data_IF_876207387988
#
_entry.id   IF_876207387988
#
_cell.length_a   1.000
_cell.length_b   1.000
_cell.length_c   1.000
_cell.angle_alpha   90.00
_cell.angle_beta   90.00
_cell.angle_gamma   90.00
#
_symmetry.space_group_name_H-M   'P 1'
#
loop_
_entity.id
_entity.type
_entity.pdbx_description
1 polymer ?
#
# COMPACT_ATOMS: atom_id res chain seq x y z
N UNK A 1 -0.36 -1.74 -3.65
CA UNK A 1 -1.68 -1.06 -3.50
C UNK A 1 -1.96 0.32 -3.83
N UNK A 2 -0.12 0.97 -3.46
CA UNK A 2 -0.30 2.72 -2.93
C UNK A 2 -1.30 3.54 -3.99
N UNK A 3 -0.82 3.64 -5.15
CA UNK A 3 -1.27 4.34 -6.26
C UNK A 3 -3.00 4.22 -5.74
N UNK A 4 -3.74 3.42 -5.80
CA UNK A 4 -5.40 3.08 -5.87
C UNK A 4 -5.76 3.59 -4.47
N UNK A 5 -5.16 3.47 -3.08
CA UNK A 5 -5.28 4.15 -2.41
C UNK A 5 -5.17 5.59 -2.39
N UNK A 6 -4.34 6.04 -2.45
CA UNK A 6 -4.06 7.57 -2.97
C UNK A 6 -5.24 8.19 -3.35
N UNK A 7 -5.44 7.61 -4.97
CA UNK A 7 -6.50 7.74 -5.53
C UNK A 7 -7.81 7.68 -4.85
N UNK A 8 -8.38 6.54 -4.13
CA UNK A 8 -9.42 6.61 -3.10
C UNK A 8 -9.74 7.84 -2.03
N UNK A 9 -8.58 8.44 -1.80
CA UNK A 9 -8.51 9.41 -1.14
C UNK A 9 -8.63 10.87 -1.23
N UNK A 10 -8.22 10.73 -2.42
CA UNK A 10 -8.48 12.39 -3.29
C UNK A 10 -9.52 12.47 -3.69
N UNK A 11 -10.61 11.19 -4.53
CA UNK A 11 -11.76 11.20 -4.67
C UNK A 11 -12.68 11.47 -4.00
N UNK A 12 -12.63 11.13 -2.50
CA UNK A 12 -13.38 11.07 -1.11
C UNK A 12 -13.43 12.54 -0.68
N UNK A 13 -11.94 13.09 -0.71
CA UNK A 13 -11.73 14.31 -0.64
C UNK A 13 -12.34 15.14 -1.69
N UNK A 14 -12.30 15.18 -2.80
CA UNK A 14 -13.38 15.45 -4.07
C UNK A 14 -14.83 15.41 -3.90
N UNK A 15 -15.42 14.67 -3.40
CA UNK A 15 -16.71 14.49 -3.47
C UNK A 15 -17.35 13.57 -4.54
N UNK A 16 -16.00 12.57 -4.92
CA UNK A 16 -16.30 12.06 -6.71
C UNK A 16 -16.47 10.56 -6.12
N UNK A 17 -17.58 10.18 -6.88
CA UNK A 17 -17.81 8.37 -6.56
C UNK A 17 -17.84 8.19 -8.02
N UNK A 18 -16.74 6.37 -8.00
CA UNK A 18 -16.99 5.87 -9.29
C UNK A 18 -16.45 4.61 -8.46
N UNK A 19 -16.38 3.41 -9.47
CA UNK A 19 -15.18 2.32 -9.31
C UNK A 19 -13.55 2.63 -9.55
N UNK A 20 -12.95 1.89 -8.57
CA UNK A 20 -11.70 1.76 -8.81
C UNK A 20 -11.22 0.33 -9.47
N UNK A 21 -10.32 0.18 -10.31
CA UNK A 21 -9.82 -1.00 -10.99
C UNK A 21 -8.42 -1.45 -10.59
N UNK A 22 -7.98 -2.11 -10.14
CA UNK A 22 -6.46 -2.46 -10.34
C UNK A 22 -6.28 -3.55 -9.91
N UNK A 23 -5.21 -4.06 -10.72
CA UNK A 23 -4.23 -5.78 -10.98
C UNK A 23 -3.25 -5.73 -9.79
N UNK A 24 -3.86 -6.97 -9.36
CA UNK A 24 -2.17 -7.51 -8.61
C UNK A 24 -1.92 -8.59 -9.43
N UNK A 25 -0.56 -8.21 -9.77
CA UNK A 25 0.23 -9.68 -11.10
C UNK A 25 0.62 -10.62 -10.58
N UNK A 26 0.94 -10.87 -9.15
CA UNK A 26 1.21 -12.00 -8.33
C UNK A 26 0.98 -11.92 -6.98
N UNK A 27 0.62 -13.16 -6.42
CA UNK A 27 0.60 -13.08 -4.76
C UNK A 27 1.78 -12.60 -3.90
N UNK A 28 2.78 -12.70 -4.37
CA UNK A 28 4.33 -12.43 -3.79
C UNK A 28 4.93 -13.51 -3.37
N UNK A 29 4.84 -14.95 -3.47
CA UNK A 29 5.70 -16.10 -3.13
C UNK A 29 6.54 -16.15 -3.22
N UNK A 30 6.98 -15.60 -4.56
CA UNK A 30 8.19 -15.90 -5.01
C UNK A 30 9.17 -14.76 -4.19
N UNK A 31 8.62 -13.68 -3.57
CA UNK A 31 9.59 -13.01 -3.00
C UNK A 31 9.86 -13.09 -1.38
N UNK A 32 9.34 -14.25 -0.65
CA UNK A 32 9.62 -14.58 0.64
C UNK A 32 11.11 -14.23 1.48
N UNK A 33 11.90 -13.99 0.73
CA UNK A 33 13.59 -13.99 0.89
C UNK A 33 13.94 -12.39 0.92
N UNK A 34 13.11 -11.63 0.14
CA UNK A 34 13.03 -9.80 -0.56
C UNK A 34 12.13 -9.60 0.44
N UNK A 35 10.87 -8.21 0.21
CA UNK A 35 10.40 -7.58 1.01
C UNK A 35 9.49 -8.39 1.99
N UNK A 36 9.28 -9.53 1.90
CA UNK A 36 8.84 -10.45 3.48
C UNK A 36 9.67 -10.54 4.22
N UNK A 37 11.04 -10.49 4.03
CA UNK A 37 11.71 -11.01 4.92
C UNK A 37 12.07 -9.15 5.83
N UNK A 38 12.02 -8.87 7.46
CA UNK A 38 12.22 -7.80 7.70
C UNK A 38 13.51 -6.95 7.43
N UNK A 39 14.68 -7.97 7.87
CA UNK A 39 15.94 -7.82 7.72
C UNK A 39 16.49 -7.35 5.99
N UNK A 40 16.21 -7.86 5.59
CA UNK A 40 16.20 -7.92 3.60
C UNK A 40 15.75 -6.16 3.52
N UNK A 41 14.25 -5.95 4.16
CA UNK A 41 13.55 -4.57 3.79
C UNK A 41 14.69 -3.70 4.81
N UNK A 42 15.37 -4.09 5.94
CA UNK A 42 15.95 -3.34 7.09
C UNK A 42 17.01 -2.69 6.08
N UNK A 43 17.72 -3.23 5.45
CA UNK A 43 18.72 -3.38 4.66
C UNK A 43 19.25 -3.01 3.26
N UNK A 44 17.96 -3.12 2.53
CA UNK A 44 17.60 -2.51 1.00
C UNK A 44 16.80 -1.44 1.15
N UNK A 45 15.57 -1.11 1.99
CA UNK A 45 14.73 -0.19 1.27
C UNK A 45 14.76 0.40 2.72
N UNK A 46 15.10 0.02 3.93
CA UNK A 46 14.91 1.17 5.13
C UNK A 46 13.97 1.19 6.13
N UNK A 47 13.65 2.10 6.87
CA UNK A 47 12.49 2.31 7.52
C UNK A 47 10.99 2.24 6.74
N UNK A 48 9.74 1.55 6.76
CA UNK A 48 8.96 1.60 5.92
C UNK A 48 7.88 2.48 7.05
N UNK A 49 7.89 2.35 8.29
CA UNK A 49 6.69 2.64 9.75
C UNK A 49 5.96 3.97 9.08
N UNK A 50 6.40 4.44 8.24
CA UNK A 50 5.75 6.08 8.08
C UNK A 50 4.78 5.90 6.91
N UNK A 51 5.13 4.82 5.97
CA UNK A 51 4.42 4.47 4.85
C UNK A 51 2.86 3.31 5.69
N UNK A 52 3.52 2.46 6.83
CA UNK A 52 2.82 1.60 7.39
C UNK A 52 1.80 2.39 8.10
N UNK A 53 1.55 3.05 8.64
CA UNK A 53 1.42 4.11 9.73
C UNK A 53 0.04 4.75 8.18
N UNK A 54 0.40 5.39 7.22
CA UNK A 54 -0.29 6.27 6.45
C UNK A 54 -1.56 5.00 5.53
N UNK A 55 -0.70 3.95 5.02
CA UNK A 55 -1.93 2.81 4.62
C UNK A 55 -2.65 2.31 5.85
N UNK A 56 -2.79 2.40 6.99
CA UNK A 56 -3.27 1.85 8.23
C UNK A 56 -4.60 3.03 8.23
N UNK A 57 -3.94 4.30 8.25
CA UNK A 57 -5.01 5.76 8.06
C UNK A 57 -5.61 5.77 6.66
N UNK A 58 -5.58 4.92 5.66
CA UNK A 58 -6.11 5.33 4.27
C UNK A 58 -7.54 4.27 4.73
N UNK A 59 -7.43 2.08 5.52
CA UNK A 59 -7.91 1.54 5.41
C UNK A 59 -8.69 1.30 6.80
N UNK A 60 -8.40 2.24 7.60
CA UNK A 60 -8.85 2.12 8.75
C UNK A 60 -10.15 3.09 9.04
N UNK A 61 -10.08 3.94 8.36
CA UNK A 61 -11.17 5.11 8.70
C UNK A 61 -12.55 4.63 8.04
N UNK A 62 -13.36 4.38 9.07
CA UNK A 62 -14.53 4.17 8.33
C UNK A 62 -15.60 5.26 7.95
#
# INVERSE_FOLDING_TARGET
MWGVLQLAARMREEGRTGSIVTLLCDSGERYLESYYNPQWVADNIGDIAPWQAEIAGLVERR
#
